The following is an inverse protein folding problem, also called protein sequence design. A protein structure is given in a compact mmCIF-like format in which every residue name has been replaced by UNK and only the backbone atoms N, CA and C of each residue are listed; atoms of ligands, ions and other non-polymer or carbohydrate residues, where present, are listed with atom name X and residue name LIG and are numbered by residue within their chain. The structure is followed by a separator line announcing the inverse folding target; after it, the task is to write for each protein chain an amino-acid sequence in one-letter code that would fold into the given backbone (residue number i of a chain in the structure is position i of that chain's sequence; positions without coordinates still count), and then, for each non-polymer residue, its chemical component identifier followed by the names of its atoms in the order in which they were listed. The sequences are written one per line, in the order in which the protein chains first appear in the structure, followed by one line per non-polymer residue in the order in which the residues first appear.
data_IF_624259576098
#
_entry.id   IF_624259576098
#
_cell.length_a   1.000
_cell.length_b   1.000
_cell.length_c   1.000
_cell.angle_alpha   90.00
_cell.angle_beta   90.00
_cell.angle_gamma   90.00
#
_symmetry.space_group_name_H-M   'P 1'
#
loop_
_entity.id
_entity.type
_entity.pdbx_description
1 polymer ?
#
# COMPACT_ATOMS: atom_id res chain seq x y z
N UNK A 1 20.56 10.98 -22.23
CA UNK A 1 21.03 11.53 -21.07
C UNK A 1 20.40 12.46 -20.68
N UNK A 2 19.83 12.16 -19.97
CA UNK A 2 18.45 13.46 -18.82
C UNK A 2 17.64 12.43 -17.40
N UNK A 3 18.81 12.07 -16.67
CA UNK A 3 18.27 11.35 -15.63
C UNK A 3 18.35 11.48 -14.38
N UNK A 4 18.91 12.96 -14.27
CA UNK A 4 19.21 13.50 -12.99
C UNK A 4 18.08 14.63 -12.57
N UNK A 5 17.37 15.03 -11.37
CA UNK A 5 16.16 15.76 -11.33
C UNK A 5 14.91 15.52 -10.12
N UNK A 6 14.63 14.54 -10.14
CA UNK A 6 13.42 14.47 -9.35
C UNK A 6 13.25 13.82 -7.71
N UNK A 7 14.20 14.25 -7.49
CA UNK A 7 14.57 13.29 -5.85
C UNK A 7 14.75 14.64 -4.96
N UNK A 8 14.88 15.77 -5.28
CA UNK A 8 14.63 16.93 -4.06
C UNK A 8 13.38 17.84 -3.98
N UNK A 9 12.29 17.89 -4.04
CA UNK A 9 11.04 18.58 -3.31
C UNK A 9 10.07 18.00 -2.69
N UNK A 10 10.09 16.97 -2.24
CA UNK A 10 9.45 16.67 -0.78
C UNK A 10 10.67 16.44 0.31
N UNK A 11 10.60 17.34 0.80
CA UNK A 11 11.08 17.14 2.34
C UNK A 11 10.93 16.26 2.84
N UNK A 12 11.88 15.46 3.99
CA UNK A 12 11.60 14.12 4.22
C UNK A 12 10.57 14.49 5.37
N UNK A 13 9.46 13.94 5.24
CA UNK A 13 8.21 13.86 5.89
C UNK A 13 9.15 12.59 6.99
N UNK A 14 9.43 13.19 8.33
CA UNK A 14 9.63 12.30 9.39
C UNK A 14 8.81 10.87 9.46
N UNK A 15 8.72 9.98 9.01
CA UNK A 15 7.81 8.25 8.98
C UNK A 15 7.55 8.82 10.68
N UNK A 16 6.59 8.79 10.37
CA UNK A 16 5.45 8.72 12.09
C UNK A 16 5.65 7.29 12.29
N UNK A 17 6.51 6.47 12.06
CA UNK A 17 6.35 4.70 12.39
C UNK A 17 6.37 5.17 14.14
N UNK A 18 5.10 4.19 14.24
CA UNK A 18 4.59 3.80 15.64
C UNK A 18 5.55 3.17 16.78
N UNK A 19 5.70 3.04 17.91
CA UNK A 19 6.65 2.73 19.03
C UNK A 19 7.16 1.49 18.34
N UNK A 20 8.28 1.41 18.93
CA UNK A 20 8.70 -0.27 18.64
C UNK A 20 7.88 -1.29 19.27
N UNK A 21 8.40 -2.30 19.10
CA UNK A 21 6.96 -3.17 19.76
C UNK A 21 8.07 -3.76 21.33
N UNK A 22 7.33 -4.22 22.29
CA UNK A 22 7.95 -5.17 23.17
C UNK A 22 9.05 -6.25 22.99
N UNK A 23 9.11 -7.32 23.89
CA UNK A 23 9.93 -8.39 24.22
C UNK A 23 9.21 -9.45 23.30
N UNK A 24 10.22 -10.21 22.39
CA UNK A 24 9.25 -11.18 21.01
C UNK A 24 8.27 -12.09 22.33
N UNK A 25 8.70 -12.59 23.79
CA UNK A 25 8.15 -13.71 24.30
C UNK A 25 6.74 -13.23 25.05
N UNK A 26 6.30 -11.81 24.85
CA UNK A 26 5.37 -11.02 25.30
C UNK A 26 4.19 -11.59 23.97
N UNK A 27 4.97 -11.98 22.99
CA UNK A 27 3.75 -12.01 21.76
C UNK A 27 3.89 -13.50 21.80
N UNK A 28 5.04 -13.74 21.76
CA UNK A 28 5.00 -15.52 21.01
C UNK A 28 5.44 -16.25 22.17
N UNK A 29 4.97 -17.51 22.07
CA UNK A 29 5.86 -19.02 22.83
C UNK A 29 7.15 -18.95 22.23
N UNK A 30 7.70 -20.07 23.33
CA UNK A 30 9.11 -19.51 23.60
C UNK A 30 9.62 -20.20 21.58
N UNK A 31 9.50 -21.39 21.04
CA UNK A 31 10.01 -21.25 20.38
C UNK A 31 9.91 -20.80 18.72
N UNK A 32 9.16 -19.78 18.19
CA UNK A 32 8.92 -18.36 17.30
C UNK A 32 9.89 -17.12 18.54
N UNK A 33 9.84 -17.18 19.48
CA UNK A 33 10.76 -16.00 20.08
C UNK A 33 11.45 -16.06 20.60
N UNK A 34 12.39 -17.80 20.31
CA UNK A 34 13.83 -17.69 19.99
C UNK A 34 14.33 -17.54 18.66
N UNK A 35 13.58 -17.76 17.79
CA UNK A 35 13.68 -17.58 16.60
C UNK A 35 13.87 -15.95 16.08
N UNK A 36 12.76 -15.41 16.30
CA UNK A 36 12.73 -13.79 16.32
C UNK A 36 14.02 -13.28 16.88
N UNK A 37 14.54 -13.87 18.28
CA UNK A 37 15.64 -13.19 18.97
C UNK A 37 16.75 -13.57 18.28
N UNK A 38 17.12 -14.70 18.01
CA UNK A 38 18.31 -15.08 17.24
C UNK A 38 18.24 -14.19 15.46
N UNK A 39 17.11 -13.84 14.86
CA UNK A 39 16.88 -13.18 13.88
C UNK A 39 17.54 -11.48 14.28
N UNK A 40 16.86 -10.86 14.94
CA UNK A 40 17.48 -9.70 15.52
C UNK A 40 18.71 -9.74 15.58
N UNK A 41 19.61 -10.72 16.48
CA UNK A 41 20.71 -10.80 16.77
C UNK A 41 21.57 -10.95 15.62
N UNK A 42 21.13 -10.83 14.35
CA UNK A 42 22.20 -11.54 13.18
C UNK A 42 22.37 -12.81 12.94
N UNK A 43 21.87 -13.60 14.20
CA UNK A 43 22.44 -15.33 14.45
C UNK A 43 21.75 -16.36 13.14
N UNK A 44 22.28 -16.30 12.52
CA UNK A 44 22.33 -17.30 11.00
C UNK A 44 22.45 -18.36 11.20
N UNK A 45 23.56 -18.56 12.14
CA UNK A 45 23.94 -19.97 12.33
C UNK A 45 22.42 -20.66 13.37
N UNK A 46 22.44 -19.65 14.26
CA UNK A 46 20.89 -19.98 15.42
C UNK A 46 19.74 -20.15 14.51
N UNK A 47 19.28 -19.33 14.04
CA UNK A 47 18.42 -19.22 12.56
C UNK A 47 17.97 -20.51 11.90
N UNK A 48 18.88 -21.12 11.59
CA UNK A 48 19.13 -21.85 10.48
C UNK A 48 18.93 -23.43 11.59
N UNK A 49 19.44 -23.33 12.37
CA UNK A 49 19.37 -24.39 14.09
C UNK A 49 17.86 -24.39 14.12
N UNK A 50 17.65 -23.66 14.62
CA UNK A 50 16.09 -23.39 15.17
C UNK A 50 14.83 -23.80 14.09
N UNK A 51 14.96 -23.41 12.78
CA UNK A 51 13.95 -23.85 11.68
C UNK A 51 14.21 -25.09 11.59
N UNK A 52 15.36 -25.99 11.64
CA UNK A 52 15.47 -27.30 11.47
C UNK A 52 15.17 -28.21 12.45
N UNK A 53 15.07 -27.49 13.73
CA UNK A 53 14.47 -28.12 15.02
C UNK A 53 13.59 -27.52 15.11
N UNK A 54 12.47 -27.27 13.73
CA UNK A 54 10.63 -27.02 13.61
C UNK A 54 10.72 -26.20 13.70
N UNK A 55 11.18 -24.72 14.16
CA UNK A 55 11.13 -23.83 14.50
C UNK A 55 10.28 -23.13 12.99
N UNK A 56 9.01 -22.79 13.30
CA UNK A 56 7.96 -22.11 12.05
C UNK A 56 8.16 -20.73 11.70
N UNK A 57 8.99 -20.46 10.68
CA UNK A 57 9.43 -18.67 10.40
C UNK A 57 7.78 -17.95 10.12
N UNK A 58 6.83 -18.81 9.73
CA UNK A 58 5.68 -18.42 9.53
C UNK A 58 4.62 -18.35 10.95
N UNK A 59 4.87 -18.45 12.32
CA UNK A 59 4.34 -18.52 13.41
C UNK A 59 3.80 -17.49 13.52
N UNK A 60 2.18 -17.21 14.42
CA UNK A 60 1.70 -16.12 14.67
C UNK A 60 1.56 -16.18 16.31
N UNK A 61 1.63 -14.75 16.74
CA UNK A 61 1.30 -14.93 18.54
C UNK A 61 -0.70 -14.67 18.05
N UNK A 62 -0.72 -14.47 19.23
CA UNK A 62 -0.69 -13.91 20.54
C UNK A 62 -0.11 -15.83 20.93
N UNK A 63 0.96 -15.45 22.13
CA UNK A 63 1.13 -16.78 22.91
C UNK A 63 -0.05 -17.40 22.99
N UNK A 64 0.06 -18.94 23.50
CA UNK A 64 -1.30 -19.65 23.76
C UNK A 64 -2.11 -19.44 24.88
N UNK A 65 -1.08 -18.72 25.76
CA UNK A 65 -1.65 -18.67 27.00
C UNK A 65 -2.27 -16.92 27.59
N UNK A 66 -1.89 -16.09 26.23
CA UNK A 66 -2.40 -15.01 26.30
C UNK A 66 -3.93 -14.69 25.47
N UNK A 67 -4.95 -14.00 25.85
CA UNK A 67 -6.09 -13.56 25.22
C UNK A 67 -5.91 -12.19 24.89
N UNK A 68 -5.39 -11.61 25.21
CA UNK A 68 -5.48 -9.70 24.96
C UNK A 68 -4.48 -9.60 24.11
N UNK A 69 -3.01 -10.49 23.66
CA UNK A 69 -2.22 -9.68 22.92
C UNK A 69 -2.74 -9.74 21.46
N UNK A 70 -2.60 -8.72 20.60
CA UNK A 70 -3.12 -8.41 18.76
C UNK A 70 -2.11 -9.79 18.44
N UNK A 71 -2.85 -10.55 17.37
CA UNK A 71 -1.96 -11.36 16.74
C UNK A 71 -0.90 -10.54 15.52
N UNK A 72 -0.01 -11.36 15.77
CA UNK A 72 1.18 -10.82 14.64
C UNK A 72 2.03 -11.75 13.90
N UNK A 73 2.33 -11.67 13.04
CA UNK A 73 3.18 -12.60 12.73
C UNK A 73 4.72 -12.33 12.73
N UNK A 74 5.57 -13.46 12.37
CA UNK A 74 7.12 -13.41 13.45
C UNK A 74 7.62 -12.06 12.42
N UNK A 75 7.79 -12.44 11.15
CA UNK A 75 7.84 -11.76 9.93
C UNK A 75 7.56 -10.25 10.80
N UNK A 76 6.17 -9.56 10.89
CA UNK A 76 5.59 -8.24 11.22
C UNK A 76 6.11 -8.06 12.39
N UNK A 77 6.58 -8.55 13.40
CA UNK A 77 7.28 -8.46 14.81
C UNK A 77 8.15 -7.69 14.36
N UNK A 78 9.53 -8.33 13.54
CA UNK A 78 10.80 -8.11 13.55
C UNK A 78 10.66 -6.63 12.26
N UNK A 79 9.67 -6.39 11.58
CA UNK A 79 9.12 -5.20 10.54
C UNK A 79 9.18 -4.32 11.78
N UNK A 80 8.36 -3.90 12.84
CA UNK A 80 7.67 -3.60 13.85
C UNK A 80 9.05 -2.83 14.82
N UNK A 81 10.05 -3.99 14.69
CA UNK A 81 11.55 -3.34 15.19
C UNK A 81 12.32 -3.03 14.43
N UNK A 82 11.84 -2.38 13.21
CA UNK A 82 12.36 -1.98 12.41
C UNK A 82 13.71 -2.64 11.61
N UNK A 83 13.82 -3.90 12.03
CA UNK A 83 15.50 -4.74 11.58
C UNK A 83 15.11 -4.95 10.05
N UNK A 84 15.84 -4.63 9.38
CA UNK A 84 15.99 -4.94 7.53
C UNK A 84 16.80 -6.15 7.92
N UNK A 85 17.91 -6.38 8.47
CA UNK A 85 18.50 -8.06 8.92
C UNK A 85 18.04 -8.85 8.99
N UNK A 86 17.00 -8.82 10.36
CA UNK A 86 15.67 -9.81 10.45
C UNK A 86 14.63 -10.35 9.64
N UNK A 87 14.69 -9.19 9.05
CA UNK A 87 13.88 -9.38 7.84
C UNK A 87 14.09 -9.52 6.59
N UNK A 88 15.16 -9.84 6.28
CA UNK A 88 16.05 -10.79 5.11
C UNK A 88 16.03 -12.06 5.67
N UNK A 89 16.74 -11.89 6.54
CA UNK A 89 17.24 -13.35 7.20
C UNK A 89 16.14 -14.44 7.10
N UNK A 90 14.83 -14.03 8.09
CA UNK A 90 13.38 -14.59 8.31
C UNK A 90 12.95 -14.92 7.07
N UNK A 91 13.18 -14.46 5.36
CA UNK A 91 12.43 -14.71 4.45
C UNK A 91 13.60 -15.87 3.81
N UNK A 92 14.83 -15.27 3.68
CA UNK A 92 16.31 -16.85 3.57
C UNK A 92 15.37 -17.97 4.13
N UNK A 93 15.09 -18.11 5.65
CA UNK A 93 14.86 -18.91 6.36
C UNK A 93 13.16 -19.51 5.85
N UNK A 94 12.24 -18.95 5.16
CA UNK A 94 11.66 -19.65 4.57
C UNK A 94 10.16 -18.81 5.40
N UNK A 95 9.98 -17.61 6.14
CA UNK A 95 9.26 -16.63 6.25
C UNK A 95 8.77 -16.30 4.93
N UNK A 96 7.04 -16.15 4.96
CA UNK A 96 6.73 -15.69 3.90
C UNK A 96 5.73 -14.79 3.98
N UNK A 97 6.35 -13.18 3.28
CA UNK A 97 5.54 -12.09 3.39
C UNK A 97 4.06 -11.76 3.13
N UNK A 98 3.54 -13.22 2.15
CA UNK A 98 2.58 -13.44 1.83
C UNK A 98 1.17 -14.26 2.82
N UNK A 99 2.26 -14.45 4.10
CA UNK A 99 1.26 -15.04 4.88
C UNK A 99 -0.04 -14.21 5.50
N UNK A 100 -0.65 -14.10 5.30
CA UNK A 100 -1.75 -13.37 6.51
C UNK A 100 -2.63 -14.62 7.63
N UNK A 101 -2.37 -13.60 9.01
CA UNK A 101 -3.06 -13.99 10.09
C UNK A 101 -4.75 -14.58 9.45
N UNK A 102 -5.06 -15.52 10.81
CA UNK A 102 -6.58 -15.75 10.59
C UNK A 102 -7.40 -15.02 10.65
N UNK A 103 -7.41 -13.62 11.20
CA UNK A 103 -8.27 -12.64 11.68
C UNK A 103 -8.06 -11.40 10.75
N UNK A 104 -7.88 -11.77 9.06
CA UNK A 104 -8.05 -10.47 8.29
C UNK A 104 -7.18 -9.44 8.43
N UNK A 105 -5.87 -9.24 9.41
CA UNK A 105 -5.41 -8.19 9.43
C UNK A 105 -4.26 -7.98 8.58
N UNK A 106 -4.50 -8.82 7.42
CA UNK A 106 -3.59 -8.70 6.37
C UNK A 106 -2.33 -8.42 6.51
N UNK A 107 -1.01 -9.27 5.29
CA UNK A 107 -0.27 -9.39 5.54
C UNK A 107 1.15 -8.61 5.71
N UNK A 108 2.20 -8.52 6.02
CA UNK A 108 3.42 -7.84 6.84
C UNK A 108 3.44 -6.51 5.87
N UNK A 109 3.34 -6.63 4.36
CA UNK A 109 2.70 -5.41 3.60
C UNK A 109 1.95 -4.37 3.89
N UNK A 110 0.43 -4.82 4.64
CA UNK A 110 -0.32 -3.98 4.55
C UNK A 110 -0.14 -3.37 6.26
N UNK A 111 1.14 -4.63 7.20
CA UNK A 111 1.04 -3.98 8.30
C UNK A 111 2.09 -2.86 8.20
N UNK A 112 3.08 -2.91 7.05
CA UNK A 112 3.75 -2.03 7.04
C UNK A 112 3.47 -0.44 6.57
N UNK A 113 2.59 -0.31 5.88
CA UNK A 113 1.72 0.69 4.81
C UNK A 113 0.56 1.32 6.31
N UNK A 114 0.07 0.68 7.24
CA UNK A 114 -0.93 1.20 8.47
C UNK A 114 0.24 1.78 9.33
N UNK A 115 1.44 1.17 9.58
CA UNK A 115 2.48 2.17 10.46
C UNK A 115 3.05 3.11 9.34
N UNK A 116 2.65 3.54 8.46
CA UNK A 116 3.68 4.40 7.48
C UNK A 116 4.72 4.47 7.14
N UNK A 117 5.22 3.38 7.72
CA UNK A 117 6.54 2.84 7.76
C UNK A 117 7.43 2.65 6.13
N UNK A 118 7.34 3.67 5.26
CA UNK A 118 7.84 3.13 3.77
C UNK A 118 9.30 3.18 3.73
N UNK A 119 10.33 3.21 4.49
CA UNK A 119 11.64 2.58 4.63
C UNK A 119 11.61 0.69 4.78
N UNK A 120 10.77 0.35 5.95
CA UNK A 120 10.75 -1.32 5.89
C UNK A 120 9.77 -1.62 5.02
N UNK A 121 8.83 -0.90 4.52
CA UNK A 121 8.04 -1.57 3.17
C UNK A 121 8.73 -1.60 1.45
N UNK A 122 10.46 -0.31 1.43
CA UNK A 122 11.50 -0.29 0.90
C UNK A 122 12.32 -1.89 0.54
N UNK A 123 12.56 -1.93 1.99
CA UNK A 123 13.45 -3.24 2.57
C UNK A 123 12.91 -4.43 2.26
N UNK A 124 11.19 -4.76 2.55
CA UNK A 124 10.54 -5.99 1.95
C UNK A 124 10.05 -5.89 0.76
N UNK A 125 10.58 -5.06 -0.24
CA UNK A 125 10.12 -5.03 -1.44
C UNK A 125 11.77 -5.77 -2.39
N UNK A 126 12.40 -5.55 -1.24
CA UNK A 126 14.35 -5.53 -1.85
C UNK A 126 14.02 -6.84 -1.49
N UNK A 127 13.51 -7.66 -0.27
CA UNK A 127 14.12 -8.77 -0.02
C UNK A 127 12.86 -9.53 -0.84
N UNK A 128 11.68 -9.05 -1.16
CA UNK A 128 10.85 -10.22 -1.98
C UNK A 128 9.81 -8.99 -2.93
N UNK A 129 10.57 -8.78 -3.93
CA UNK A 129 10.20 -8.81 -5.43
C UNK A 129 8.89 -8.32 -5.76
N UNK A 130 8.08 -6.98 -5.73
CA UNK A 130 6.87 -7.14 -6.15
C UNK A 130 5.96 -8.51 -7.28
N UNK A 131 7.47 -8.39 -8.20
CA UNK A 131 6.63 -9.38 -9.30
C UNK A 131 6.55 -10.89 -8.92
N UNK A 132 6.86 -11.09 -7.40
CA UNK A 132 6.10 -12.44 -6.68
C UNK A 132 5.03 -12.62 -5.60
N UNK A 133 4.46 -11.03 -6.01
CA UNK A 133 3.74 -10.83 -5.53
C UNK A 133 2.60 -10.62 -6.18
N UNK A 134 1.15 -11.11 -6.58
CA UNK A 134 -0.17 -11.66 -7.43
C UNK A 134 -0.70 -10.27 -7.04
N UNK A 135 -1.68 -9.88 -8.66
CA UNK A 135 -1.92 -8.80 -9.22
C UNK A 135 -3.06 -8.07 -8.37
N UNK A 136 -4.05 -8.86 -7.75
CA UNK A 136 -4.63 -8.71 -6.96
C UNK A 136 -4.77 -8.51 -5.42
N UNK A 137 -3.13 -8.88 -4.90
CA UNK A 137 -2.64 -8.13 -3.56
C UNK A 137 -2.23 -7.00 -3.85
N UNK A 138 -1.33 -6.76 -5.02
CA UNK A 138 -0.85 -5.62 -5.33
C UNK A 138 -1.55 -4.42 -5.21
N UNK A 139 -2.89 -4.92 -6.24
CA UNK A 139 -4.25 -3.77 -5.96
C UNK A 139 -4.54 -3.28 -4.66
N UNK A 140 -4.89 -4.06 -3.75
CA UNK A 140 -4.87 -4.17 -2.54
C UNK A 140 -3.87 -3.30 -1.06
N UNK A 141 -2.88 -3.68 -1.56
CA UNK A 141 -1.63 -2.99 -0.95
C UNK A 141 -2.03 -1.57 -1.49
N UNK A 142 -2.15 -1.37 -2.68
CA UNK A 142 -1.75 0.34 -3.24
C UNK A 142 -3.17 0.64 -2.77
N UNK A 143 -4.58 0.05 -2.45
CA UNK A 143 -5.78 0.94 -1.99
C UNK A 143 -5.25 1.35 -0.52
N UNK A 144 -5.06 0.41 0.11
CA UNK A 144 -4.53 0.41 2.11
C UNK A 144 -3.38 1.70 1.68
N UNK A 145 -2.73 1.85 1.15
CA UNK A 145 -1.79 2.58 1.03
C UNK A 145 -2.26 4.29 1.12
N UNK A 146 -3.11 4.46 -0.17
CA UNK A 146 -3.92 5.55 -0.04
C UNK A 146 -5.54 5.70 1.07
N UNK A 147 -5.55 4.24 1.46
CA UNK A 147 -7.19 4.26 2.95
C UNK A 147 -6.04 4.62 3.87
N UNK A 148 -4.89 4.80 4.19
CA UNK A 148 -4.21 5.25 5.81
C UNK A 148 -2.96 6.68 4.89
N UNK A 149 -3.48 6.95 3.99
CA UNK A 149 -2.32 8.04 3.67
C UNK A 149 -1.44 8.44 3.67
N UNK A 150 -0.56 6.98 3.40
CA UNK A 150 0.78 6.60 3.12
C UNK A 150 1.28 7.20 1.74
N UNK A 151 1.61 8.51 1.17
CA UNK A 151 1.68 8.75 -0.12
C UNK A 151 3.31 7.95 -0.18
N UNK A 152 4.06 7.78 0.54
CA UNK A 152 5.50 7.66 0.89
C UNK A 152 5.61 6.35 0.69
N UNK A 153 4.66 5.48 1.10
CA UNK A 153 4.57 3.72 0.60
C UNK A 153 3.81 4.10 -0.53
N UNK A 154 3.23 4.76 -1.72
CA UNK A 154 2.81 4.55 -2.84
C UNK A 154 3.63 4.64 -3.59
N UNK A 155 4.66 6.04 -3.32
CA UNK A 155 6.26 6.34 -3.96
C UNK A 155 7.03 4.94 -3.97
N UNK A 156 6.83 4.38 -2.92
CA UNK A 156 7.89 3.39 -2.63
C UNK A 156 7.32 2.07 -3.83
N UNK A 157 6.28 1.69 -3.39
CA UNK A 157 5.44 0.96 -4.34
C UNK A 157 5.64 1.01 -5.64
N UNK A 158 5.47 2.46 -6.45
CA UNK A 158 5.92 2.78 -7.65
C UNK A 158 6.85 2.46 -8.24
N UNK A 159 8.20 2.85 -7.12
CA UNK A 159 9.88 2.60 -7.82
C UNK A 159 10.12 1.25 -7.62
N UNK A 160 9.41 0.30 -6.48
CA UNK A 160 9.41 -0.90 -7.15
C UNK A 160 8.68 -1.79 -8.43
N UNK A 161 8.16 -1.00 -8.69
CA UNK A 161 7.37 -1.35 -10.22
C UNK A 161 5.59 -1.67 -10.51
N UNK A 162 5.08 -1.10 -9.28
CA UNK A 162 4.22 -1.53 -8.93
C UNK A 162 3.28 -0.64 -10.62
N UNK A 163 2.22 -1.38 -11.29
CA UNK A 163 1.58 -0.92 -12.27
C UNK A 163 0.70 0.38 -12.29
N UNK A 164 1.02 1.17 -13.09
CA UNK A 164 0.11 2.32 -13.21
C UNK A 164 -1.26 2.72 -13.20
N UNK A 165 -1.38 0.69 -14.10
CA UNK A 165 -2.82 0.71 -14.24
C UNK A 165 -3.53 -0.29 -13.11
N UNK A 166 -3.38 -0.49 -11.97
CA UNK A 166 -3.67 -1.41 -10.92
C UNK A 166 -5.09 -1.12 -10.81
N UNK A 167 -6.07 -1.37 -10.47
CA UNK A 167 -7.23 -1.27 -9.98
C UNK A 167 -8.18 -2.48 -8.86
N UNK A 168 -8.69 -1.56 -8.19
CA UNK A 168 -9.76 -2.71 -7.39
C UNK A 168 -10.39 -3.85 -8.17
N UNK A 169 -10.88 -4.21 -6.84
CA UNK A 169 -12.09 -5.32 -7.17
C UNK A 169 -13.57 -4.69 -7.90
N UNK A 170 -13.64 -3.29 -7.68
CA UNK A 170 -14.80 -2.55 -8.45
C UNK A 170 -14.17 -2.39 -9.87
N UNK A 171 -13.22 -1.82 -10.41
CA UNK A 171 -12.63 -1.31 -11.35
C UNK A 171 -12.07 -0.02 -11.16
N UNK A 172 -11.60 0.34 -10.09
CA UNK A 172 -11.58 1.72 -9.43
C UNK A 172 -9.76 1.63 -9.82
N UNK A 173 -9.39 2.81 -10.93
CA UNK A 173 -7.86 2.94 -10.20
C UNK A 173 -7.64 3.46 -9.41
N UNK A 174 -5.93 4.06 -8.91
CA UNK A 174 -5.51 4.72 -7.65
C UNK A 174 -5.93 6.29 -8.31
N UNK A 175 -5.92 6.73 -9.51
CA UNK A 175 -6.74 8.55 -9.48
C UNK A 175 -8.18 8.03 -9.03
N UNK A 176 -9.12 7.39 -9.27
CA UNK A 176 -10.48 7.65 -8.90
C UNK A 176 -10.79 7.17 -7.44
N UNK A 177 -9.82 6.40 -6.86
CA UNK A 177 -9.77 6.07 -5.33
C UNK A 177 -9.00 7.71 -4.78
N UNK A 178 -8.36 7.74 -5.08
CA UNK A 178 -7.82 9.09 -4.62
C UNK A 178 -8.88 10.55 -5.12
N UNK A 179 -9.58 10.72 -5.55
CA UNK A 179 -10.76 11.44 -5.81
C UNK A 179 -11.75 10.70 -5.41
N UNK A 180 -12.02 9.99 -5.22
CA UNK A 180 -13.33 9.08 -4.26
C UNK A 180 -13.15 9.99 -2.76
N UNK A 181 -12.18 9.71 -2.39
CA UNK A 181 -11.46 10.18 -0.99
C UNK A 181 -11.46 11.33 -0.30
N UNK A 182 -11.38 12.54 -1.59
CA UNK A 182 -10.96 14.22 -1.87
C UNK A 182 -9.61 14.12 -1.49
N UNK A 183 -8.88 13.27 -2.23
CA UNK A 183 -7.24 13.37 -1.65
C UNK A 183 -6.58 14.13 -3.21
N UNK A 184 -6.74 15.44 -2.82
CA UNK A 184 -6.42 16.03 -4.54
C UNK A 184 -5.29 16.10 -5.21
N UNK A 185 -4.34 16.31 -3.67
CA UNK A 185 -3.43 16.38 -3.74
C UNK A 185 -2.29 14.87 -4.32
N UNK A 186 -3.08 14.08 -3.59
CA UNK A 186 -2.85 12.49 -4.54
C UNK A 186 -2.75 12.15 -5.68
N UNK A 187 -3.76 12.69 -6.22
CA UNK A 187 -4.81 12.64 -7.23
C UNK A 187 -3.73 13.56 -8.67
N UNK A 188 -3.75 14.43 -7.79
CA UNK A 188 -2.75 15.79 -8.89
C UNK A 188 -1.29 14.93 -9.12
N UNK A 189 -0.84 14.56 -8.15
CA UNK A 189 0.97 13.42 -8.25
C UNK A 189 0.39 12.17 -9.09
N UNK A 190 -0.85 11.62 -8.72
CA UNK A 190 -0.57 10.45 -9.70
C UNK A 190 -0.85 10.90 -11.36
N UNK A 191 -1.74 12.03 -11.84
CA UNK A 191 -1.91 12.17 -12.84
C UNK A 191 -0.48 13.09 -13.57
N UNK A 192 -0.31 14.18 -12.50
CA UNK A 192 1.35 14.52 -13.48
C UNK A 192 2.48 13.59 -13.41
N UNK A 193 2.69 12.97 -12.67
CA UNK A 193 4.22 12.49 -11.80
C UNK A 193 4.02 11.03 -12.50
N UNK A 194 2.90 10.01 -11.68
CA UNK A 194 3.02 8.95 -12.52
C UNK A 194 2.38 8.78 -13.61
N UNK A 195 1.71 9.63 -14.00
CA UNK A 195 1.07 8.91 -15.35
C UNK A 195 -0.01 7.91 -15.44
N UNK A 196 -1.36 7.88 -14.44
CA UNK A 196 -2.11 7.20 -14.25
C UNK A 196 -2.89 7.01 -15.15
N UNK A 197 -3.62 5.63 -15.98
CA UNK A 197 -4.12 5.89 -17.25
C UNK A 197 -5.98 6.26 -16.89
N UNK A 198 -6.39 7.71 -17.85
CA UNK A 198 -7.65 8.38 -17.50
C UNK A 198 -8.94 6.92 -18.29
N UNK A 199 -8.34 6.40 -18.81
CA UNK A 199 -9.41 5.32 -19.24
C UNK A 199 -10.02 4.07 -18.29
N UNK A 200 -9.43 4.07 -17.11
CA UNK A 200 -10.06 2.92 -16.31
C UNK A 200 -11.73 3.17 -16.05
N UNK A 201 -12.26 2.17 -16.12
CA UNK A 201 -13.90 2.41 -16.11
C UNK A 201 -14.34 1.42 -15.22
N UNK A 202 -15.12 1.58 -14.32
CA UNK A 202 -15.48 0.94 -13.10
C UNK A 202 -16.53 -0.36 -13.46
N UNK A 203 -16.90 -0.95 -13.11
CA UNK A 203 -18.16 -1.96 -13.06
C UNK A 203 -19.35 -1.11 -12.98
N UNK A 204 -19.62 0.03 -12.11
CA UNK A 204 -20.69 1.24 -12.29
C UNK A 204 -20.76 2.01 -13.47
N UNK A 205 -19.50 2.19 -14.22
CA UNK A 205 -19.36 3.19 -15.05
C UNK A 205 -18.98 4.91 -15.11
N UNK A 206 -18.04 4.17 -13.90
CA UNK A 206 -17.30 5.25 -13.14
C UNK A 206 -16.03 5.38 -13.74
N UNK A 207 -15.60 6.65 -14.60
CA UNK A 207 -14.27 6.81 -14.56
C UNK A 207 -13.51 8.15 -14.03
N UNK A 208 -12.26 8.23 -14.15
CA UNK A 208 -11.72 9.69 -13.26
C UNK A 208 -12.15 10.88 -13.90
N UNK A 209 -12.37 10.83 -14.71
CA UNK A 209 -13.17 12.35 -15.49
C UNK A 209 -14.23 12.53 -14.89
N UNK A 210 -15.57 11.44 -15.07
CA UNK A 210 -16.75 11.76 -14.85
C UNK A 210 -16.83 12.07 -13.02
N UNK A 211 -16.14 11.26 -12.53
CA UNK A 211 -15.64 11.32 -11.06
C UNK A 211 -15.38 12.95 -10.59
N UNK A 212 -14.08 13.65 -11.50
CA UNK A 212 -14.17 14.72 -11.18
C UNK A 212 -15.01 15.25 -11.65
N UNK A 213 -15.35 15.62 -12.88
CA UNK A 213 -16.99 16.36 -12.83
C UNK A 213 -17.98 16.68 -11.90
N UNK A 214 -18.24 15.43 -11.64
CA UNK A 214 -19.32 15.34 -10.20
C UNK A 214 -18.69 15.94 -9.00
N UNK A 215 -17.71 16.07 -8.75
CA UNK A 215 -16.62 17.28 -7.53
C UNK A 215 -17.16 18.71 -7.79
N UNK A 216 -16.66 18.68 -9.03
CA UNK A 216 -17.10 19.81 -9.89
C UNK A 216 -18.37 20.43 -9.79
N UNK A 217 -19.35 19.62 -9.95
CA UNK A 217 -20.74 20.14 -10.23
C UNK A 217 -21.27 19.93 -8.74
N UNK A 218 -20.53 19.85 -7.83
CA UNK A 218 -21.54 20.07 -6.28
C UNK A 218 -21.05 21.60 -6.04
N UNK A 219 -20.42 22.39 -6.92
CA UNK A 219 -20.36 24.13 -6.40
C UNK A 219 -21.32 24.87 -7.20
N UNK A 220 -22.71 25.40 -6.19
CA UNK A 220 -23.69 26.05 -7.09
C UNK A 220 -23.11 27.38 -7.78
N UNK A 221 -24.13 27.94 -8.89
CA UNK A 221 -23.69 28.73 -9.95
C UNK A 221 -23.14 30.34 -9.10
N UNK A 222 -21.95 30.40 -9.40
CA UNK A 222 -21.62 31.76 -8.39
C UNK A 222 -20.74 31.56 -7.17
N UNK A 223 -20.73 30.04 -7.06
CA UNK A 223 -19.62 29.55 -5.55
C UNK A 223 -17.86 29.37 -6.50
N UNK A 224 -16.88 30.45 -5.90
CA UNK A 224 -15.72 29.86 -6.08
C UNK A 224 -15.55 28.21 -5.89
N UNK A 225 -15.30 27.71 -7.48
CA UNK A 225 -14.53 26.11 -7.18
C UNK A 225 -13.14 26.07 -6.77
N UNK A 226 -12.91 25.12 -5.83
CA UNK A 226 -11.41 24.98 -5.53
C UNK A 226 -10.61 25.07 -6.37
N UNK A 227 -9.40 25.69 -6.68
CA UNK A 227 -8.23 25.69 -7.54
C UNK A 227 -7.66 24.61 -7.89
N UNK A 228 -7.84 23.25 -6.79
CA UNK A 228 -7.46 22.51 -6.99
C UNK A 228 -7.78 21.38 -8.13
N UNK A 229 -9.30 21.60 -7.99
CA UNK A 229 -10.02 21.19 -8.77
C UNK A 229 -10.10 21.35 -9.84
N UNK A 230 -9.90 22.69 -10.52
CA UNK A 230 -10.10 23.50 -11.74
C UNK A 230 -8.31 22.92 -12.34
N UNK A 231 -7.56 22.49 -11.78
CA UNK A 231 -5.59 22.05 -12.24
C UNK A 231 -6.10 21.12 -12.23
N UNK A 232 -6.81 19.88 -11.79
CA UNK A 232 -7.01 18.15 -11.72
C UNK A 232 -7.85 18.60 -13.67
N UNK A 233 -8.80 19.20 -13.43
CA UNK A 233 -9.23 19.03 -14.73
C UNK A 233 -8.66 19.70 -15.78
N UNK A 234 -7.77 20.85 -15.84
CA UNK A 234 -6.78 21.23 -16.73
C UNK A 234 -5.47 20.08 -17.24
N UNK A 235 -5.26 19.46 -16.38
CA UNK A 235 -4.68 18.34 -15.97
C UNK A 235 -5.03 17.04 -17.15
N UNK A 236 -6.49 16.74 -16.85
CA UNK A 236 -7.14 15.49 -17.57
C UNK A 236 -7.40 15.79 -19.21
N UNK A 237 -7.70 17.55 -19.27
CA UNK A 237 -7.85 18.24 -20.44
C UNK A 237 -6.57 18.02 -21.65
N UNK A 238 -5.20 18.57 -20.86
CA UNK A 238 -3.65 18.19 -21.64
C UNK A 238 -3.85 16.84 -22.14
N UNK A 239 -4.31 16.13 -21.57
CA UNK A 239 -4.46 14.48 -22.13
C UNK A 239 -5.39 13.84 -22.47
N UNK A 240 -6.09 14.69 -22.99
CA UNK A 240 -7.15 14.35 -24.07
C UNK A 240 -8.52 14.48 -23.51
N UNK A 241 -9.04 14.75 -22.55
CA UNK A 241 -9.74 14.20 -22.23
C UNK A 241 -11.07 15.84 -22.43
N UNK A 242 -12.37 15.46 -22.99
CA UNK A 242 -12.85 16.27 -23.30
C UNK A 242 -14.56 16.66 -22.05
N UNK A 243 -14.35 17.88 -21.61
CA UNK A 243 -15.08 18.03 -20.60
C UNK A 243 -16.92 18.75 -21.09
N UNK A 244 -18.15 18.28 -20.96
CA UNK A 244 -18.28 17.65 -20.05
C UNK A 244 -18.49 15.98 -20.77
N UNK A 245 -17.65 14.88 -19.67
CA UNK A 245 -17.46 14.00 -20.00
C UNK A 245 -19.20 12.89 -20.37
N UNK A 246 -19.10 12.24 -21.03
CA UNK A 246 -20.01 11.06 -20.28
C UNK A 246 -20.80 10.29 -18.96
N UNK A 247 -21.56 11.04 -18.15
CA UNK A 247 -22.13 10.72 -16.64
C UNK A 247 -22.26 8.73 -16.49
N UNK A 248 -21.57 8.13 -15.39
CA UNK A 248 -21.84 7.17 -14.85
C UNK A 248 -23.42 6.63 -15.70
N UNK A 249 -24.40 7.17 -14.97
CA UNK A 249 -25.92 6.74 -15.56
C UNK A 249 -25.80 6.37 -17.47
N UNK A 250 -25.57 7.45 -18.33
CA UNK A 250 -25.23 7.63 -19.30
C UNK A 250 -24.66 6.93 -19.75
N UNK A 251 -23.45 6.16 -19.41
CA UNK A 251 -22.61 4.66 -19.77
C UNK A 251 -23.45 3.48 -19.68
N UNK A 252 -23.68 3.37 -18.20
CA UNK A 252 -24.78 2.13 -18.21
C UNK A 252 -26.36 2.06 -19.37
N UNK A 253 -26.59 3.68 -19.41
CA UNK A 253 -27.85 3.14 -20.18
C UNK A 253 -27.88 2.72 -21.60
N UNK A 254 -26.92 3.13 -22.51
CA UNK A 254 -26.33 2.68 -23.19
C UNK A 254 -25.45 1.48 -23.86
N UNK A 255 -25.16 0.55 -22.56
CA UNK A 255 -24.70 -0.21 -22.61
C UNK A 255 -25.75 -1.25 -21.74
N UNK A 256 -26.65 -0.87 -21.62
CA UNK A 256 -28.08 -1.43 -21.11
C UNK A 256 -28.11 -2.40 -19.71
N UNK A 257 -27.08 -1.62 -18.65
CA UNK A 257 -26.71 -2.16 -17.74
C UNK A 257 -27.68 -1.68 -16.38
N UNK A 258 -28.41 -1.74 -15.94
CA UNK A 258 -29.35 -1.59 -14.71
C UNK A 258 -28.38 -1.26 -13.60
#
# INVERSE_FOLDING_TARGET
MLTVGLLELFGASASMAGPALGAAESYFDPQPAALVRAALASDVARVRELVTAGANPNSQGPRSDSKNTPQITVLAFVVGQRSEGALRLLIEAGANPLFEPRDDDGNVFVFTIVRKDSAMLDALYLAWPIAKIPAKTQSRNAVSALGFDCTACLQVMFKHGLSVGVQDGRGYNLLTAALSREDFEIAEWLLKDVGVPLGAVSSGGVTPANHLQNQIGRYLPGTPIPEILLRLQALMQARGIVFPVETSAQWRAVRGIK
#
